data_IF_067008479687
#
_entry.id   IF_067008479687
#
_cell.length_a   1.000
_cell.length_b   1.000
_cell.length_c   1.000
_cell.angle_alpha   90.00
_cell.angle_beta   90.00
_cell.angle_gamma   90.00
#
_symmetry.space_group_name_H-M   'P 1'
#
loop_
_entity.id
_entity.type
_entity.pdbx_description
1 polymer ?
#
# COMPACT_ATOMS: atom_id res chain seq x y z
N UNK A 1 -16.24 -35.58 14.06
CA UNK A 1 -16.95 -34.47 13.18
C UNK A 1 -16.41 -32.96 12.80
N UNK A 2 -15.18 -32.87 12.10
CA UNK A 2 -14.69 -33.88 10.97
C UNK A 2 -15.93 -33.69 9.53
N UNK A 3 -15.82 -33.26 8.34
CA UNK A 3 -16.76 -32.58 7.36
C UNK A 3 -16.84 -31.19 7.60
N UNK A 4 -16.60 -30.08 7.04
CA UNK A 4 -16.15 -29.70 5.76
C UNK A 4 -14.78 -28.67 5.01
N UNK A 5 -13.55 -29.75 5.01
CA UNK A 5 -12.44 -29.39 4.45
C UNK A 5 -13.16 -29.24 2.57
N UNK A 6 -13.93 -28.67 2.11
CA UNK A 6 -14.04 -28.71 0.93
C UNK A 6 -12.46 -27.72 0.47
N UNK A 7 -12.19 -28.75 0.05
CA UNK A 7 -10.91 -28.44 -1.05
C UNK A 7 -11.47 -27.46 -2.64
N UNK A 8 -11.60 -26.00 -2.16
CA UNK A 8 -12.24 -25.23 -3.30
C UNK A 8 -11.34 -26.05 -4.52
N UNK A 9 -12.07 -26.41 -5.64
CA UNK A 9 -11.13 -26.59 -6.87
C UNK A 9 -10.94 -25.68 -7.11
N UNK A 10 -9.34 -25.37 -7.51
CA UNK A 10 -8.80 -24.42 -8.07
C UNK A 10 -9.39 -23.65 -9.67
N UNK A 11 -9.89 -22.23 -8.80
CA UNK A 11 -10.47 -21.38 -9.80
C UNK A 11 -9.49 -21.36 -10.92
N UNK A 12 -9.78 -22.07 -12.42
CA UNK A 12 -9.22 -21.40 -13.24
C UNK A 12 -9.31 -20.13 -13.86
N UNK A 13 -8.20 -19.11 -13.58
CA UNK A 13 -8.32 -17.76 -13.96
C UNK A 13 -9.02 -17.39 -15.49
N UNK A 14 -10.53 -16.90 -15.05
CA UNK A 14 -11.30 -16.78 -15.95
C UNK A 14 -10.41 -15.74 -16.53
N UNK A 15 -10.03 -15.50 -18.69
CA UNK A 15 -9.67 -14.22 -19.24
C UNK A 15 -9.87 -13.48 -18.91
N UNK A 16 -9.74 -12.43 -18.17
CA UNK A 16 -10.23 -11.21 -17.59
C UNK A 16 -9.80 -10.01 -19.30
N UNK A 17 -10.62 -9.49 -19.78
CA UNK A 17 -10.82 -9.13 -20.69
C UNK A 17 -9.95 -7.17 -20.35
N UNK A 18 -8.65 -7.57 -20.89
CA UNK A 18 -7.59 -5.83 -20.15
C UNK A 18 -6.50 -6.39 -18.95
N UNK A 19 -6.05 -7.33 -18.75
CA UNK A 19 -4.65 -7.38 -18.02
C UNK A 19 -3.88 -6.41 -18.70
N UNK A 20 -3.81 -5.58 -17.46
CA UNK A 20 -3.38 -3.64 -17.85
C UNK A 20 -1.17 -4.64 -17.34
N UNK A 21 -0.35 -5.29 -17.71
CA UNK A 21 0.59 -5.90 -17.68
C UNK A 21 1.69 -4.84 -17.10
N UNK A 22 2.53 -4.51 -16.15
CA UNK A 22 3.29 -3.73 -15.83
C UNK A 22 4.58 -3.74 -16.39
N UNK A 23 4.81 -2.79 -17.02
CA UNK A 23 6.66 -3.00 -17.50
C UNK A 23 6.98 -3.84 -16.83
N UNK A 24 8.14 -5.05 -17.05
CA UNK A 24 8.94 -5.78 -16.14
C UNK A 24 8.19 -6.88 -15.55
N UNK A 25 6.84 -7.17 -15.48
CA UNK A 25 6.00 -8.37 -15.12
C UNK A 25 6.72 -9.28 -15.17
N UNK A 26 7.37 -9.64 -16.38
CA UNK A 26 7.69 -11.17 -17.35
C UNK A 26 8.97 -11.43 -16.00
N UNK A 27 10.09 -10.15 -15.43
CA UNK A 27 10.86 -10.85 -15.10
C UNK A 27 10.84 -11.03 -13.28
N UNK A 28 9.64 -10.29 -13.02
CA UNK A 28 9.93 -10.16 -11.54
C UNK A 28 8.54 -11.29 -11.07
N UNK A 29 7.81 -11.60 -12.02
CA UNK A 29 6.97 -12.23 -12.15
C UNK A 29 7.57 -14.16 -12.15
N UNK A 30 8.47 -13.80 -12.57
CA UNK A 30 9.20 -15.98 -12.55
C UNK A 30 9.09 -16.01 -11.70
N UNK A 31 7.91 -17.43 -11.26
CA UNK A 31 8.69 -17.57 -9.78
C UNK A 31 8.89 -19.81 -10.44
N UNK A 32 9.68 -19.63 -9.57
CA UNK A 32 10.97 -20.95 -9.10
C UNK A 32 9.86 -22.13 -8.85
N UNK A 33 9.92 -22.95 -9.70
CA UNK A 33 9.47 -24.28 -10.00
C UNK A 33 8.78 -25.14 -8.86
N UNK A 34 10.35 -25.16 -8.30
CA UNK A 34 10.52 -26.22 -7.27
C UNK A 34 10.03 -25.62 -5.62
N UNK A 35 10.03 -23.83 -5.60
CA UNK A 35 9.76 -23.19 -3.83
C UNK A 35 8.63 -22.46 -4.40
N UNK A 36 8.25 -22.49 -5.38
CA UNK A 36 6.83 -21.39 -5.03
C UNK A 36 6.59 -19.69 -4.49
N UNK A 37 8.02 -19.22 -4.83
CA UNK A 37 8.55 -18.18 -4.10
C UNK A 37 9.11 -17.42 -5.53
N UNK A 38 8.63 -16.01 -5.32
CA UNK A 38 9.47 -14.82 -6.93
C UNK A 38 10.67 -14.65 -6.48
N UNK A 39 11.63 -15.58 -6.48
CA UNK A 39 13.30 -15.28 -5.80
C UNK A 39 13.51 -13.86 -6.83
N UNK A 40 13.03 -13.13 -7.86
CA UNK A 40 13.74 -12.06 -8.70
C UNK A 40 13.37 -10.87 -7.53
N UNK A 41 12.04 -11.25 -7.54
CA UNK A 41 11.31 -9.97 -6.81
C UNK A 41 12.25 -10.04 -4.98
N UNK A 42 12.57 -10.81 -4.44
CA UNK A 42 13.60 -10.66 -3.30
C UNK A 42 14.73 -10.39 -3.22
N UNK A 43 15.38 -10.63 -4.62
CA UNK A 43 16.92 -9.82 -5.13
C UNK A 43 16.53 -8.59 -4.91
N UNK A 44 15.22 -7.98 -5.96
CA UNK A 44 15.44 -6.61 -6.17
C UNK A 44 15.47 -5.59 -5.09
N UNK A 45 14.22 -6.16 -3.90
CA UNK A 45 14.28 -6.20 -2.76
C UNK A 45 15.14 -5.72 -2.20
N UNK A 46 16.08 -6.94 -1.83
CA UNK A 46 17.15 -6.79 -0.52
C UNK A 46 18.20 -5.57 -1.42
N UNK A 47 18.61 -5.99 -2.82
CA UNK A 47 19.37 -4.88 -3.22
C UNK A 47 18.75 -3.00 -2.82
N UNK A 48 17.46 -2.75 -3.06
CA UNK A 48 16.80 -1.81 -2.85
C UNK A 48 17.67 -2.01 -1.05
N UNK A 49 17.25 -2.42 0.00
CA UNK A 49 17.81 -2.95 1.32
C UNK A 49 19.00 -2.33 1.31
N UNK A 50 19.51 -2.90 0.89
CA UNK A 50 21.24 -2.68 0.78
C UNK A 50 21.87 -1.15 0.50
N UNK A 51 21.10 -0.73 -0.69
CA UNK A 51 21.23 1.08 -0.69
C UNK A 51 21.14 1.77 0.02
N UNK A 52 20.11 1.07 0.70
CA UNK A 52 19.69 2.05 2.17
C UNK A 52 20.59 2.03 3.32
N UNK A 53 20.77 0.67 3.46
CA UNK A 53 22.43 0.67 4.62
C UNK A 53 23.15 0.94 3.92
N UNK A 54 23.54 1.42 2.63
CA UNK A 54 25.18 2.28 2.25
C UNK A 54 24.86 3.53 2.72
N UNK A 55 23.71 3.98 2.25
CA UNK A 55 23.14 5.38 2.54
C UNK A 55 23.28 5.74 4.29
N UNK A 56 22.82 4.86 5.06
CA UNK A 56 22.65 5.40 6.48
C UNK A 56 23.99 5.16 6.60
N UNK A 57 25.42 4.75 6.17
CA UNK A 57 26.56 5.09 6.79
C UNK A 57 27.13 6.11 6.54
N UNK A 58 26.81 6.79 5.59
CA UNK A 58 26.85 8.14 4.92
C UNK A 58 26.38 9.48 5.50
N UNK A 59 25.22 9.00 5.54
CA UNK A 59 24.50 10.48 6.42
C UNK A 59 22.71 10.16 6.95
N UNK A 60 22.49 9.55 8.24
CA UNK A 60 21.67 9.66 9.03
C UNK A 60 20.51 10.92 8.22
N UNK A 61 21.11 12.07 7.70
CA UNK A 61 20.04 12.94 7.63
C UNK A 61 19.41 12.44 6.08
N UNK A 62 20.07 11.81 5.10
CA UNK A 62 19.43 11.53 3.96
C UNK A 62 18.45 10.29 3.90
N UNK A 63 18.70 9.41 5.22
CA UNK A 63 18.15 8.54 5.58
C UNK A 63 16.50 8.98 6.13
N UNK A 64 16.65 9.95 7.09
CA UNK A 64 15.57 10.21 7.60
C UNK A 64 14.36 10.78 6.40
N UNK A 65 15.05 11.56 5.18
CA UNK A 65 14.47 12.06 4.02
C UNK A 65 13.44 11.40 3.57
N UNK A 66 14.23 10.13 3.28
CA UNK A 66 13.63 9.23 2.42
C UNK A 66 12.65 8.56 2.85
N UNK A 67 12.52 7.96 4.05
CA UNK A 67 12.19 7.27 5.30
C UNK A 67 10.48 7.96 5.06
N UNK A 68 10.81 9.31 5.61
CA UNK A 68 9.57 10.28 5.97
C UNK A 68 8.79 10.60 4.51
N UNK A 69 9.17 10.19 3.13
CA UNK A 69 8.70 10.24 1.93
C UNK A 69 8.21 8.83 1.37
N UNK A 70 8.62 8.09 2.32
CA UNK A 70 8.23 6.26 2.38
C UNK A 70 6.78 6.40 3.20
N UNK A 71 6.83 6.85 4.03
CA UNK A 71 5.93 6.67 4.88
C UNK A 71 4.49 7.65 5.02
N UNK A 72 5.35 9.11 3.62
CA UNK A 72 3.85 9.39 3.09
C UNK A 72 3.52 8.86 2.03
N UNK A 73 4.02 8.69 1.20
CA UNK A 73 3.41 7.28 -0.40
C UNK A 73 2.63 6.33 0.54
N UNK A 74 3.07 5.36 1.80
CA UNK A 74 2.82 4.21 2.34
C UNK A 74 1.38 4.72 2.84
N UNK A 75 0.86 6.29 3.45
CA UNK A 75 0.07 6.95 3.75
C UNK A 75 -0.87 7.00 2.74
N UNK A 76 -0.71 7.89 1.53
CA UNK A 76 -1.58 7.89 0.63
C UNK A 76 -2.31 6.49 -0.26
N UNK A 77 -1.35 5.65 -0.48
CA UNK A 77 -1.64 4.61 -0.60
C UNK A 77 -2.75 3.78 0.30
N UNK A 78 -2.65 3.59 1.39
CA UNK A 78 -3.66 3.34 2.54
C UNK A 78 -4.89 4.13 2.35
N UNK A 79 -4.85 5.41 1.96
CA UNK A 79 -5.85 6.23 2.45
C UNK A 79 -7.18 5.85 0.90
N UNK A 80 -6.11 5.80 -0.79
CA UNK A 80 -6.66 5.63 -2.00
C UNK A 80 -7.53 3.86 -1.46
N UNK A 81 -6.84 2.88 -1.43
CA UNK A 81 -7.34 1.76 -0.45
C UNK A 81 -8.72 1.52 0.05
N UNK A 82 -8.50 2.65 1.42
CA UNK A 82 -9.86 2.67 2.14
C UNK A 82 -10.73 3.81 1.52
N UNK A 83 -10.27 4.03 0.18
CA UNK A 83 -11.20 5.10 -0.23
C UNK A 83 -11.89 4.20 -1.48
N UNK A 84 -10.95 3.57 -1.83
CA UNK A 84 -12.03 2.33 -2.98
C UNK A 84 -13.08 1.28 -2.38
N UNK A 85 -12.82 0.98 -0.86
CA UNK A 85 -13.51 -0.11 0.12
C UNK A 85 -14.29 0.50 0.34
N UNK A 86 -14.59 2.08 0.56
CA UNK A 86 -15.67 2.75 0.77
C UNK A 86 -16.56 2.81 -0.17
N UNK A 87 -16.44 3.13 -1.59
CA UNK A 87 -16.67 3.50 -2.62
C UNK A 87 -17.06 1.84 -3.33
N UNK A 88 -16.88 0.74 -2.91
CA UNK A 88 -17.36 -0.30 -3.26
C UNK A 88 -18.38 -0.71 -2.48
N UNK A 89 -18.62 0.47 -1.26
CA UNK A 89 -19.78 -0.14 0.09
C UNK A 89 -21.32 1.15 -0.62
N UNK A 90 -20.62 1.96 -1.66
CA UNK A 90 -22.24 2.31 -2.17
C UNK A 90 -22.61 1.64 -3.36
N UNK A 91 -23.78 1.34 -3.11
CA UNK A 91 -24.19 0.35 -3.69
C UNK A 91 -25.14 0.73 -5.19
N UNK A 92 -24.21 0.16 -6.28
CA UNK A 92 -24.97 -0.19 -7.59
C UNK A 92 -24.52 -1.15 -8.34
N UNK A 93 -23.66 -2.07 -7.44
CA UNK A 93 -23.79 -3.77 -8.38
C UNK A 93 -23.69 -4.65 -7.17
N UNK A 94 -24.52 -5.85 -7.78
CA UNK A 94 -24.67 -7.42 -6.93
C UNK A 94 -23.51 -7.88 -6.53
N UNK A 95 -22.38 -7.03 -5.96
CA UNK A 95 -21.21 -7.87 -5.37
C UNK A 95 -21.43 -8.99 -4.62
N UNK A 96 -20.65 -10.34 -4.77
CA UNK A 96 -21.01 -11.12 -4.17
C UNK A 96 -20.58 -11.12 -2.56
N UNK A 97 -21.58 -11.61 -1.67
CA UNK A 97 -21.43 -11.46 -0.43
C UNK A 97 -20.10 -11.53 0.15
N UNK A 98 -19.12 -10.31 0.61
CA UNK A 98 -18.10 -10.63 1.58
C UNK A 98 -18.24 -11.42 2.49
N UNK A 99 -16.68 -12.48 2.73
CA UNK A 99 -16.68 -13.39 3.44
C UNK A 99 -17.02 -12.67 4.83
N UNK A 100 -16.52 -11.18 4.85
CA UNK A 100 -16.16 -10.77 6.13
C UNK A 100 -17.03 -9.40 6.27
N UNK A 101 -18.38 -9.31 6.79
CA UNK A 101 -19.03 -7.70 7.22
C UNK A 101 -19.00 -7.42 8.38
N UNK A 102 -18.20 -6.46 8.48
CA UNK A 102 -18.34 -5.18 9.70
C UNK A 102 -19.82 -4.95 9.84
N UNK A 103 -20.81 -4.81 8.95
CA UNK A 103 -21.77 -4.35 8.91
C UNK A 103 -21.46 -3.10 8.71
N UNK A 104 -22.54 -1.84 9.11
CA UNK A 104 -22.51 -0.39 9.11
C UNK A 104 -21.17 0.22 9.96
N UNK A 105 -20.83 -0.45 10.83
CA UNK A 105 -19.47 0.42 11.51
C UNK A 105 -18.61 -0.01 10.24
N UNK A 106 -17.96 -0.81 9.43
CA UNK A 106 -17.39 -0.93 8.49
C UNK A 106 -17.41 0.10 7.47
N UNK A 107 -18.33 0.92 7.10
CA UNK A 107 -18.79 2.21 6.67
C UNK A 107 -18.29 3.26 7.19
N UNK A 108 -18.98 3.54 8.30
CA UNK A 108 -18.29 4.60 9.21
C UNK A 108 -16.96 5.12 9.80
N UNK A 109 -16.18 3.57 9.68
CA UNK A 109 -14.64 3.61 9.96
C UNK A 109 -13.87 3.80 8.91
N UNK A 110 -13.97 3.11 8.02
CA UNK A 110 -13.41 3.44 6.63
C UNK A 110 -13.71 5.09 6.20
N UNK A 111 -14.88 5.53 6.12
CA UNK A 111 -15.08 6.99 5.87
C UNK A 111 -14.51 8.33 6.73
N UNK A 112 -14.22 7.72 8.23
CA UNK A 112 -13.09 7.98 9.10
C UNK A 112 -11.66 8.27 9.09
N UNK A 113 -11.36 7.17 8.25
CA UNK A 113 -9.58 6.67 7.82
C UNK A 113 -9.75 7.59 6.74
N UNK A 114 -10.50 8.13 5.72
CA UNK A 114 -10.60 8.92 4.94
C UNK A 114 -10.48 10.10 5.21
N UNK A 115 -11.37 10.55 5.84
CA UNK A 115 -11.29 12.12 6.44
C UNK A 115 -9.44 12.34 7.42
N UNK A 116 -9.61 11.78 8.18
CA UNK A 116 -8.23 11.95 9.15
C UNK A 116 -7.17 11.32 8.45
N UNK A 117 -7.05 10.79 7.06
CA UNK A 117 -6.06 10.73 6.14
C UNK A 117 -5.87 12.05 5.13
N UNK A 118 -6.77 12.22 4.38
CA UNK A 118 -7.08 13.57 4.02
C UNK A 118 -6.98 15.01 4.72
N UNK A 119 -7.45 15.13 6.12
CA UNK A 119 -6.48 15.70 6.78
C UNK A 119 -4.96 15.74 7.04
N UNK A 120 -4.63 14.19 7.32
CA UNK A 120 -2.97 14.16 7.76
C UNK A 120 -2.55 14.86 6.20
N UNK A 121 -2.55 14.37 4.82
CA UNK A 121 -1.95 14.89 3.82
C UNK A 121 -1.80 16.48 3.44
N UNK A 122 -3.20 17.08 3.89
CA UNK A 122 -3.02 18.59 3.97
C UNK A 122 -2.20 19.11 4.53
N UNK A 123 -2.17 18.59 6.16
CA UNK A 123 -1.23 19.12 7.34
C UNK A 123 0.33 18.49 7.46
N UNK A 124 0.77 17.65 6.10
CA UNK A 124 1.64 17.38 5.83
C UNK A 124 2.22 18.33 4.88
N UNK A 125 1.46 18.72 3.77
CA UNK A 125 1.98 20.00 2.97
C UNK A 125 2.34 21.07 3.77
N UNK A 126 1.34 21.27 5.22
CA UNK A 126 1.80 22.70 5.91
C UNK A 126 3.65 22.35 6.70
N UNK A 127 4.21 22.98 6.27
CA UNK A 127 5.68 23.02 7.68
C UNK A 127 5.49 23.10 8.38
N UNK A 128 5.81 21.96 9.50
CA UNK A 128 5.90 22.37 10.91
C UNK A 128 6.88 23.39 11.27
N UNK A 129 7.87 23.78 10.76
CA UNK A 129 8.42 24.89 10.80
C UNK A 129 8.32 26.08 10.07
N UNK A 130 8.23 27.00 10.49
CA UNK A 130 8.18 28.42 10.31
C UNK A 130 9.49 29.45 10.44
N UNK A 131 10.24 29.32 9.77
CA UNK A 131 11.49 30.23 9.69
C UNK A 131 11.10 32.00 9.82
N UNK A 132 10.65 31.56 11.39
CA UNK A 132 10.07 33.00 11.98
C UNK A 132 11.53 33.36 13.06
N UNK A 133 12.48 33.18 12.35
CA UNK A 133 13.99 33.52 13.20
C UNK A 133 14.16 35.19 13.17
N UNK A 134 13.26 35.87 13.78
CA UNK A 134 14.05 37.19 14.31
C UNK A 134 15.17 37.67 14.67
N UNK A 135 16.16 36.41 14.26
CA UNK A 135 17.61 36.93 14.89
C UNK A 135 18.68 37.17 13.63
N UNK A 136 17.91 37.74 12.54
CA UNK A 136 18.12 37.97 10.62
C UNK A 136 17.95 39.49 10.94
N UNK A 137 16.74 40.10 11.43
CA UNK A 137 16.72 41.54 11.64
C UNK A 137 17.40 42.57 12.61
N UNK A 138 18.50 42.14 12.67
CA UNK A 138 19.62 42.95 13.09
C UNK A 138 21.10 42.90 12.35
#
# INVERSE_FOLDING_TARGET
MTLQLRRQPAEKPSPSPGTQRFPFRRWLSKIEKKRNIPCNAVYALSFWFALLCLINIGSTTALYIIFSGTLLALTSTYMLSSGCVALHRIPDEPSPPPRWNLGRYGFVINVFALFYASCAVVLSCFPSTLPVDISMAN
#
